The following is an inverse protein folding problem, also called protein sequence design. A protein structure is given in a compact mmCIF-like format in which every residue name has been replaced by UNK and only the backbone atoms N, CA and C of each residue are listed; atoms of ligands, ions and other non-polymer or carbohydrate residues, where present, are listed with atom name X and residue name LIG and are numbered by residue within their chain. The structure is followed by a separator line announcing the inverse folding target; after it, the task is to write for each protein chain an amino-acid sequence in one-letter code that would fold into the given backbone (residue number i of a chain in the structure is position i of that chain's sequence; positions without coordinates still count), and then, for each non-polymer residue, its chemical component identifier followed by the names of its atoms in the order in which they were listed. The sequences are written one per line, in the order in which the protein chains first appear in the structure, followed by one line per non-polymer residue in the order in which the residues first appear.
data_IF_929194357814
#
_entry.id   IF_929194357814
#
_cell.length_a   1.000
_cell.length_b   1.000
_cell.length_c   1.000
_cell.angle_alpha   90.00
_cell.angle_beta   90.00
_cell.angle_gamma   90.00
#
_symmetry.space_group_name_H-M   'P 1'
#
loop_
_entity.id
_entity.type
_entity.pdbx_description
1 polymer ?
#
# COMPACT_ATOMS: atom_id res chain seq x y z
N UNK A 1 19.63 8.14 -17.54
CA UNK A 1 21.14 8.84 -16.28
C UNK A 1 20.00 7.64 -15.34
N UNK A 2 21.22 7.15 -14.89
CA UNK A 2 20.91 6.19 -13.74
C UNK A 2 21.82 6.51 -13.04
N UNK A 3 20.52 6.33 -11.27
CA UNK A 3 20.94 7.17 -10.07
C UNK A 3 21.14 5.85 -9.12
N UNK A 4 22.13 5.89 -8.50
CA UNK A 4 22.71 4.84 -7.33
C UNK A 4 22.79 5.61 -6.59
N UNK A 5 21.53 5.34 -5.19
CA UNK A 5 21.18 5.79 -4.08
C UNK A 5 21.91 4.46 -3.16
N UNK A 6 22.66 4.91 -2.62
CA UNK A 6 23.82 3.79 -1.59
C UNK A 6 23.31 4.12 -0.21
N UNK A 7 22.92 3.11 0.67
CA UNK A 7 22.94 3.07 2.01
C UNK A 7 24.06 3.67 3.15
N UNK A 8 24.25 4.08 3.42
CA UNK A 8 25.42 4.55 4.15
C UNK A 8 25.00 4.13 5.71
N UNK A 9 25.35 3.54 6.51
CA UNK A 9 24.94 2.97 7.84
C UNK A 9 25.67 4.21 8.71
N UNK A 10 24.16 4.89 9.29
CA UNK A 10 24.04 5.69 10.33
C UNK A 10 23.23 5.33 11.32
N UNK A 11 23.45 5.71 12.61
CA UNK A 11 22.46 5.32 13.81
C UNK A 11 20.81 6.06 13.21
N UNK A 12 20.16 5.39 12.92
CA UNK A 12 18.85 5.92 13.04
C UNK A 12 18.06 5.17 13.76
N UNK A 13 17.53 5.91 14.81
CA UNK A 13 16.00 5.02 15.54
C UNK A 13 14.97 3.87 15.04
N UNK A 14 14.78 2.94 15.46
CA UNK A 14 13.88 1.78 15.00
C UNK A 14 12.60 3.09 14.18
N UNK A 15 11.80 3.80 15.13
CA UNK A 15 11.00 4.73 14.99
C UNK A 15 10.81 5.16 13.35
N UNK A 16 12.42 5.51 13.18
CA UNK A 16 12.78 6.96 12.07
C UNK A 16 12.55 5.03 10.63
N UNK A 17 13.17 4.32 10.64
CA UNK A 17 12.86 3.14 10.24
C UNK A 17 11.69 2.52 9.68
N UNK A 18 10.68 2.61 10.72
CA UNK A 18 9.80 2.70 9.89
C UNK A 18 8.80 3.87 9.15
N UNK A 19 8.72 4.47 9.55
CA UNK A 19 8.84 5.73 8.94
C UNK A 19 8.96 5.79 7.32
N UNK A 20 10.49 5.52 7.41
CA UNK A 20 10.69 5.48 5.76
C UNK A 20 10.38 3.95 5.27
N UNK A 21 10.04 2.81 5.63
CA UNK A 21 9.89 1.50 5.50
C UNK A 21 7.64 2.00 5.42
N UNK A 22 7.28 3.11 5.80
CA UNK A 22 5.96 3.40 5.68
C UNK A 22 5.72 4.43 4.40
N UNK A 23 7.10 5.27 4.07
CA UNK A 23 7.16 6.10 3.22
C UNK A 23 6.96 5.78 1.51
N UNK A 24 7.04 4.26 1.86
CA UNK A 24 7.15 4.00 -0.25
C UNK A 24 5.91 3.62 -0.45
N UNK A 25 4.71 2.83 0.39
CA UNK A 25 3.43 2.79 -0.19
C UNK A 25 2.62 4.10 -0.68
N UNK A 26 3.07 4.95 0.73
CA UNK A 26 2.37 6.48 1.02
C UNK A 26 2.79 6.75 -0.62
N UNK A 27 4.19 7.16 -0.82
CA UNK A 27 4.73 7.68 -2.28
C UNK A 27 4.38 7.14 -3.29
N UNK A 28 4.00 5.35 -3.70
CA UNK A 28 3.11 4.79 -4.47
C UNK A 28 2.15 5.18 -4.54
N UNK A 29 1.09 5.68 -3.59
CA UNK A 29 -0.27 5.61 -3.79
C UNK A 29 -0.46 7.16 -4.21
N UNK A 30 0.51 8.22 -3.73
CA UNK A 30 0.35 9.37 -4.37
C UNK A 30 0.49 9.83 -5.99
N UNK A 31 1.96 8.50 -5.87
CA UNK A 31 2.50 8.59 -7.53
C UNK A 31 1.30 8.02 -8.47
N UNK A 32 0.37 6.99 -7.98
CA UNK A 32 -0.25 6.33 -8.77
C UNK A 32 -1.17 7.67 -9.11
N UNK A 33 -1.74 8.65 -8.38
CA UNK A 33 -3.23 9.73 -8.56
C UNK A 33 -2.64 10.74 -9.56
N UNK A 34 -1.52 10.37 -10.13
CA UNK A 34 -0.56 11.86 -10.78
C UNK A 34 -1.27 11.51 -11.81
N UNK A 35 -1.62 12.81 -12.95
CA UNK A 35 -2.37 13.05 -13.85
C UNK A 35 -1.50 13.01 -15.50
N UNK A 36 -1.78 11.86 -16.35
CA UNK A 36 -1.01 11.75 -17.48
C UNK A 36 -0.36 12.63 -17.67
N UNK A 37 -0.39 14.18 -18.12
CA UNK A 37 -0.07 15.16 -18.15
C UNK A 37 1.05 15.58 -18.10
N UNK A 38 1.61 14.94 -16.24
CA UNK A 38 2.91 15.37 -15.56
C UNK A 38 3.60 14.43 -16.18
N UNK A 39 3.42 13.25 -16.33
CA UNK A 39 4.23 12.43 -16.69
C UNK A 39 4.66 12.35 -18.43
N UNK A 40 4.15 13.09 -18.76
CA UNK A 40 4.47 13.50 -19.86
C UNK A 40 5.07 14.87 -20.20
N UNK A 41 5.07 15.91 -19.40
CA UNK A 41 5.77 16.53 -19.01
C UNK A 41 7.08 16.33 -18.50
N UNK A 42 7.55 15.40 -17.83
CA UNK A 42 8.43 15.03 -17.19
C UNK A 42 9.17 13.90 -18.04
N UNK A 43 8.73 13.49 -19.27
CA UNK A 43 9.51 12.84 -20.61
C UNK A 43 9.03 11.03 -19.77
N UNK A 44 8.36 11.12 -19.31
CA UNK A 44 8.17 9.29 -18.84
C UNK A 44 8.40 9.66 -17.02
N UNK A 45 7.47 8.55 -16.55
CA UNK A 45 7.34 8.03 -14.93
C UNK A 45 8.02 8.14 -14.23
N UNK A 46 9.28 7.55 -15.21
CA UNK A 46 11.00 7.43 -14.12
C UNK A 46 11.73 8.77 -13.96
N UNK A 47 11.14 9.39 -14.70
CA UNK A 47 11.94 11.05 -14.79
C UNK A 47 11.32 12.03 -13.56
N UNK A 48 9.94 11.74 -13.29
CA UNK A 48 9.60 12.96 -12.44
C UNK A 48 10.47 12.85 -10.85
N UNK A 49 10.61 14.17 -10.13
CA UNK A 49 11.68 14.43 -9.54
C UNK A 49 10.48 14.88 -7.92
N UNK A 50 10.91 14.28 -7.05
CA UNK A 50 10.13 14.65 -5.62
C UNK A 50 10.09 15.98 -6.02
N UNK A 51 10.58 16.86 -5.83
CA UNK A 51 10.58 18.14 -6.19
C UNK A 51 8.88 18.53 -7.40
N UNK A 52 9.64 18.02 -8.49
CA UNK A 52 8.38 18.04 -9.39
C UNK A 52 6.78 17.67 -8.95
N UNK A 53 7.21 16.47 -8.38
CA UNK A 53 5.59 15.76 -8.41
C UNK A 53 4.97 16.31 -6.96
N UNK A 54 5.95 17.22 -5.75
CA UNK A 54 5.18 17.81 -4.65
C UNK A 54 4.86 19.55 -5.11
N UNK A 55 5.27 19.67 -6.38
CA UNK A 55 4.65 21.41 -7.03
C UNK A 55 3.63 20.84 -7.73
N UNK A 56 3.50 19.85 -8.20
CA UNK A 56 2.45 19.32 -9.32
C UNK A 56 1.00 18.66 -8.63
N UNK A 57 0.92 17.96 -7.92
CA UNK A 57 0.35 16.93 -7.07
C UNK A 57 -0.45 18.11 -6.31
N UNK A 58 -2.04 17.89 -6.56
CA UNK A 58 -2.74 18.39 -5.92
C UNK A 58 -4.07 17.22 -4.94
N UNK A 59 -3.76 17.68 -3.76
CA UNK A 59 -4.54 16.52 -2.70
C UNK A 59 -5.96 16.38 -3.35
N UNK A 60 -6.30 14.80 -3.53
CA UNK A 60 -7.44 14.40 -3.90
C UNK A 60 -8.05 13.76 -3.11
N UNK A 61 -9.40 13.78 -2.33
CA UNK A 61 -9.89 13.54 -1.28
C UNK A 61 -9.79 12.13 -1.44
N UNK A 62 -9.92 11.29 -2.48
CA UNK A 62 -9.61 9.49 -2.52
C UNK A 62 -8.11 9.47 -2.11
N UNK A 63 -6.89 10.22 -2.02
CA UNK A 63 -5.79 10.10 -1.80
C UNK A 63 -4.91 9.00 -0.31
N UNK A 64 -5.91 9.47 0.40
CA UNK A 64 -5.66 8.91 1.87
C UNK A 64 -6.03 7.45 1.85
N UNK A 65 -7.11 7.29 1.04
CA UNK A 65 -7.89 5.71 0.48
C UNK A 65 -6.81 5.14 -0.02
N UNK A 66 -5.91 5.41 -1.11
CA UNK A 66 -5.17 5.24 -2.09
C UNK A 66 -3.95 4.93 -1.17
N UNK A 67 -3.19 5.67 -0.70
CA UNK A 67 -2.14 5.51 0.19
C UNK A 67 -2.57 4.53 1.32
N UNK A 68 -3.50 4.27 1.58
CA UNK A 68 -3.82 2.84 2.36
C UNK A 68 -4.31 1.71 2.16
N UNK A 69 -4.73 1.76 0.84
CA UNK A 69 -4.57 0.31 0.12
C UNK A 69 -2.99 -0.18 -0.30
N UNK A 70 -2.37 0.80 -0.40
CA UNK A 70 -1.05 0.34 -0.67
C UNK A 70 0.00 -0.35 0.65
N UNK A 71 -0.28 0.82 1.43
CA UNK A 71 0.32 0.89 2.98
C UNK A 71 -0.29 -0.84 3.46
N UNK A 72 -1.15 -1.31 3.11
CA UNK A 72 -2.09 -2.69 3.91
C UNK A 72 -1.14 -3.61 3.24
N UNK A 73 -1.66 -3.25 1.91
CA UNK A 73 -0.37 -4.88 1.11
C UNK A 73 0.57 -4.62 0.91
N UNK A 74 1.64 -3.31 0.89
CA UNK A 74 3.07 -3.42 1.75
C UNK A 74 3.26 -4.35 2.64
N UNK A 75 2.72 -3.94 3.85
CA UNK A 75 2.65 -4.87 5.73
C UNK A 75 1.81 -6.05 5.27
N UNK A 76 1.40 -6.54 4.42
CA UNK A 76 1.00 -7.91 4.28
C UNK A 76 1.95 -8.76 3.91
N UNK A 77 2.25 -8.04 2.52
CA UNK A 77 3.75 -9.01 1.72
C UNK A 77 5.27 -8.56 2.56
N UNK A 78 5.05 -7.87 3.16
CA UNK A 78 6.55 -8.00 4.00
C UNK A 78 6.19 -8.18 5.42
N UNK A 79 5.12 -9.12 5.77
CA UNK A 79 4.78 -9.61 6.97
C UNK A 79 4.99 -8.90 8.35
N UNK A 80 4.30 -7.50 8.06
CA UNK A 80 4.10 -6.79 9.59
C UNK A 80 3.55 -7.28 10.49
N UNK A 81 3.86 -7.62 11.70
CA UNK A 81 3.08 -8.59 12.52
C UNK A 81 1.47 -8.48 12.93
N UNK A 82 1.80 -6.93 13.32
CA UNK A 82 -0.17 -6.63 13.46
C UNK A 82 -1.05 -6.12 12.86
N UNK A 83 -0.88 -6.69 11.14
CA UNK A 83 -1.74 -6.60 10.45
C UNK A 83 -1.09 -8.08 9.53
N UNK A 84 0.13 -8.47 9.53
CA UNK A 84 0.01 -10.38 8.61
C UNK A 84 -0.77 -11.19 9.39
N UNK A 85 -1.06 -11.08 11.00
CA UNK A 85 -1.31 -11.73 11.83
C UNK A 85 -2.60 -12.00 11.72
N UNK A 86 -3.11 -10.54 11.78
CA UNK A 86 -4.33 -9.94 11.96
C UNK A 86 -5.39 -10.60 10.27
N UNK A 87 -4.30 -10.91 9.27
CA UNK A 87 -5.35 -11.08 8.03
C UNK A 87 -5.24 -12.61 8.11
N UNK A 88 -4.14 -12.76 8.29
CA UNK A 88 -3.77 -14.82 8.71
C UNK A 88 -5.10 -15.09 9.12
N UNK A 89 -4.91 -14.84 10.55
CA UNK A 89 -6.27 -15.19 11.25
C UNK A 89 -7.76 -15.04 10.78
N UNK A 90 -7.58 -13.93 10.14
CA UNK A 90 -8.96 -14.35 9.43
C UNK A 90 -9.54 -14.86 8.27
N UNK A 91 -8.10 -15.02 7.31
CA UNK A 91 -8.14 -16.26 5.91
C UNK A 91 -8.48 -17.45 6.59
N UNK A 92 -7.93 -17.90 7.78
CA UNK A 92 -8.16 -19.26 8.50
C UNK A 92 -9.22 -19.46 8.87
N UNK A 93 -9.83 -18.13 10.19
CA UNK A 93 -11.10 -18.92 10.95
C UNK A 93 -12.07 -18.12 10.01
N UNK A 94 -12.41 -17.51 9.08
CA UNK A 94 -13.57 -17.34 8.23
C UNK A 94 -13.50 -17.70 6.62
N UNK A 95 -12.64 -17.94 6.25
CA UNK A 95 -12.49 -18.32 4.95
C UNK A 95 -12.17 -19.89 4.86
N UNK A 96 -11.12 -20.78 5.70
CA UNK A 96 -10.91 -21.52 6.10
C UNK A 96 -9.90 -22.10 4.65
N UNK A 97 -8.83 -21.07 4.48
CA UNK A 97 -8.14 -21.41 3.61
C UNK A 97 -6.69 -21.21 4.55
N UNK A 98 -6.39 -21.07 5.16
CA UNK A 98 -5.55 -21.51 6.42
C UNK A 98 -4.37 -20.20 6.41
N UNK A 99 -2.65 -19.69 7.38
CA UNK A 99 -2.73 -18.53 7.62
C UNK A 99 -1.58 -17.67 6.83
N UNK A 100 -1.21 -18.17 6.11
CA UNK A 100 0.00 -17.61 4.85
C UNK A 100 -0.88 -16.95 4.11
N UNK A 101 -0.96 -15.40 4.73
CA UNK A 101 -1.94 -14.51 4.22
C UNK A 101 -0.38 -14.15 3.00
N UNK A 102 -1.35 -13.66 1.62
CA UNK A 102 -1.12 -13.12 0.72
C UNK A 102 -1.95 -11.68 0.10
N UNK A 103 -1.31 -10.79 -0.60
CA UNK A 103 -1.79 -9.87 -1.49
C UNK A 103 -1.96 -9.11 -2.70
N UNK A 104 -2.81 -9.55 -3.11
CA UNK A 104 -2.85 -8.66 -4.63
C UNK A 104 -3.34 -7.30 -4.68
N UNK A 105 -2.51 -6.39 -4.79
CA UNK A 105 -3.06 -4.89 -5.17
C UNK A 105 -3.83 -5.43 -6.24
N UNK A 106 -5.08 -4.46 -6.56
CA UNK A 106 -5.94 -4.67 -7.53
C UNK A 106 -6.63 -3.32 -7.63
N UNK A 107 -7.41 -2.83 -6.41
CA UNK A 107 -8.13 -1.21 -6.47
C UNK A 107 -7.65 -0.11 -6.94
N UNK A 108 -6.51 0.08 -6.49
CA UNK A 108 -6.01 1.30 -6.93
C UNK A 108 -5.06 1.55 -8.17
N UNK A 109 -4.49 0.32 -8.43
CA UNK A 109 -4.23 -0.56 -9.80
C UNK A 109 -4.97 -0.57 -10.73
N UNK A 110 -6.54 -0.73 -10.78
CA UNK A 110 -7.29 -1.50 -11.84
C UNK A 110 -7.63 -0.45 -13.08
N UNK A 111 -7.38 1.36 -12.60
CA UNK A 111 -7.16 2.66 -13.20
C UNK A 111 -5.93 2.77 -14.44
N UNK A 112 -5.01 2.04 -13.73
CA UNK A 112 -3.48 2.52 -14.41
C UNK A 112 -2.91 1.46 -15.49
N UNK A 113 -3.60 0.43 -16.27
CA UNK A 113 -3.25 0.05 -16.94
C UNK A 113 -2.68 -1.67 -17.22
N UNK A 114 -2.14 -2.33 -18.17
CA UNK A 114 -2.19 -3.45 -18.48
C UNK A 114 -1.02 -3.79 -17.52
N UNK A 115 -0.06 -3.33 -17.02
CA UNK A 115 1.46 -3.22 -16.16
C UNK A 115 0.99 -4.24 -14.88
N UNK A 116 -0.39 -3.73 -14.36
CA UNK A 116 -0.53 -3.68 -13.04
C UNK A 116 -1.17 -5.41 -12.81
N UNK A 117 -2.42 -5.67 -14.01
CA UNK A 117 -2.75 -6.80 -14.23
C UNK A 117 -1.88 -8.29 -14.09
N UNK A 118 -0.61 -7.55 -14.72
CA UNK A 118 0.80 -8.37 -15.48
C UNK A 118 1.05 -8.99 -13.85
N UNK A 119 1.23 -7.75 -12.76
CA UNK A 119 1.88 -8.21 -11.62
C UNK A 119 0.70 -9.07 -10.59
N UNK A 120 -0.36 -8.65 -10.81
CA UNK A 120 -1.51 -9.64 -10.09
C UNK A 120 -1.04 -11.07 -10.97
N UNK A 121 -1.12 -10.83 -12.03
CA UNK A 121 -1.23 -12.35 -12.84
C UNK A 121 0.30 -12.93 -12.81
N UNK A 122 1.09 -12.53 -11.90
CA UNK A 122 2.26 -13.63 -11.85
C UNK A 122 2.49 -13.78 -10.16
N UNK A 123 1.44 -13.57 -9.55
CA UNK A 123 1.24 -14.09 -8.35
C UNK A 123 0.27 -15.47 -8.59
N UNK A 124 -0.64 -15.43 -9.19
CA UNK A 124 -2.33 -16.17 -9.52
C UNK A 124 -1.35 -16.94 -10.64
N UNK A 125 -1.58 -18.26 -10.33
CA UNK A 125 -1.98 -19.46 -11.30
C UNK A 125 -3.48 -20.00 -11.87
N UNK A 126 -3.33 -20.67 -12.90
CA UNK A 126 -4.11 -21.12 -13.71
C UNK A 126 -5.65 -22.02 -13.40
N UNK A 127 -4.96 -22.05 -11.58
CA UNK A 127 -6.09 -23.00 -10.82
C UNK A 127 -6.37 -21.82 -9.37
N UNK A 128 -5.95 -20.66 -9.45
CA UNK A 128 -6.62 -19.91 -8.53
C UNK A 128 -7.84 -19.88 -8.32
N UNK A 129 -8.47 -19.96 -7.41
CA UNK A 129 -10.04 -19.99 -7.10
C UNK A 129 -10.44 -18.68 -6.11
N UNK A 130 -11.28 -17.75 -6.61
CA UNK A 130 -11.65 -16.73 -5.59
C UNK A 130 -12.85 -17.62 -4.99
N UNK A 131 -12.86 -17.24 -4.07
CA UNK A 131 -13.96 -17.74 -2.92
C UNK A 131 -15.57 -17.15 -3.16
N UNK A 132 -16.38 -17.64 -3.23
CA UNK A 132 -17.59 -16.89 -3.50
C UNK A 132 -19.07 -16.64 -2.76
N UNK A 133 -18.43 -17.03 -1.13
CA UNK A 133 -19.41 -17.14 -0.24
C UNK A 133 -20.19 -18.18 -0.21
N UNK A 134 -21.05 -18.22 0.44
CA UNK A 134 -21.74 -19.63 1.36
C UNK A 134 -22.76 -20.95 0.32
N UNK A 135 -22.72 -20.53 -1.17
CA UNK A 135 -23.46 -21.85 -1.61
C UNK A 135 -23.05 -21.57 -3.42
N UNK A 136 -22.17 -20.78 -3.74
CA UNK A 136 -21.65 -20.97 -5.10
C UNK A 136 -20.07 -21.45 -5.11
N UNK A 137 -19.87 -22.39 -6.56
CA UNK A 137 -18.77 -22.89 -6.73
C UNK A 137 -17.60 -21.52 -6.66
N UNK A 138 -16.48 -22.25 -5.88
CA UNK A 138 -15.22 -21.13 -6.29
C UNK A 138 -15.19 -20.93 -8.18
N UNK A 139 -14.44 -19.39 -8.25
CA UNK A 139 -14.26 -19.27 -10.11
C UNK A 139 -12.94 -18.73 -10.02
N UNK A 140 -12.47 -19.48 -11.06
CA UNK A 140 -10.46 -19.14 -11.26
C UNK A 140 -10.76 -17.58 -11.55
N UNK A 141 -10.06 -16.74 -10.29
CA UNK A 141 -9.79 -15.58 -10.01
C UNK A 141 -8.96 -15.16 -11.35
N UNK A 142 -7.88 -15.43 -11.81
CA UNK A 142 -6.97 -15.21 -12.98
C UNK A 142 -7.67 -14.53 -14.83
N UNK A 143 -8.69 -15.93 -14.68
CA UNK A 143 -9.72 -15.55 -15.72
C UNK A 143 -10.30 -14.63 -15.77
N UNK A 144 -11.27 -14.17 -14.60
CA UNK A 144 -11.70 -12.88 -14.33
C UNK A 144 -11.07 -11.45 -14.23
N UNK A 145 -9.63 -11.76 -13.90
CA UNK A 145 -9.22 -10.68 -13.92
C UNK A 145 -8.57 -10.46 -15.48
N UNK A 146 -8.35 -11.11 -15.89
CA UNK A 146 -8.31 -11.26 -17.59
C UNK A 146 -9.70 -10.39 -18.19
N UNK A 147 -10.80 -11.14 -18.20
CA UNK A 147 -11.61 -9.89 -17.80
C UNK A 147 -12.19 -8.79 -18.09
N UNK A 148 -11.91 -8.70 -16.57
CA UNK A 148 -11.91 -7.33 -15.93
C UNK A 148 -11.42 -6.41 -16.89
N UNK A 149 -9.86 -6.87 -17.09
CA UNK A 149 -8.86 -6.27 -17.88
C UNK A 149 -8.85 -5.64 -19.25
N UNK A 150 -9.98 -6.76 -20.14
CA UNK A 150 -10.46 -6.14 -21.29
C UNK A 150 -11.50 -5.67 -20.99
N UNK A 151 -12.40 -5.13 -19.94
CA UNK A 151 -13.65 -4.73 -20.07
C UNK A 151 -12.71 -3.19 -19.29
N UNK A 152 -12.01 -3.06 -18.48
CA UNK A 152 -11.46 -1.75 -18.74
C UNK A 152 -10.96 -1.27 -20.00
N UNK A 153 -10.57 -1.34 -20.64
CA UNK A 153 -10.49 -0.84 -22.06
C UNK A 153 -11.44 0.06 -22.71
N UNK A 154 -12.87 -0.61 -22.20
CA UNK A 154 -14.46 -0.25 -22.84
C UNK A 154 -15.02 0.13 -21.89
N UNK A 155 -15.16 0.83 -21.06
CA UNK A 155 -16.19 1.82 -20.09
C UNK A 155 -17.56 1.35 -20.49
N UNK A 156 -18.12 1.41 -21.56
CA UNK A 156 -19.72 0.57 -22.04
C UNK A 156 -19.41 -0.80 -21.39
N UNK A 157 -18.51 -1.33 -21.60
CA UNK A 157 -18.73 -3.27 -20.94
C UNK A 157 -18.70 -3.23 -19.77
N UNK A 158 -18.20 -2.42 -19.05
CA UNK A 158 -18.38 -2.95 -17.73
C UNK A 158 -19.86 -2.70 -16.91
N UNK A 159 -20.67 -2.01 -17.48
CA UNK A 159 -22.27 -2.21 -16.99
C UNK A 159 -22.92 -3.45 -17.40
N UNK A 160 -22.25 -4.56 -18.46
CA UNK A 160 -22.63 -5.58 -18.99
C UNK A 160 -22.10 -6.45 -18.59
N UNK A 161 -21.07 -6.22 -17.70
CA UNK A 161 -20.49 -7.68 -17.23
C UNK A 161 -21.04 -8.74 -16.03
N UNK A 162 -21.20 -9.98 -15.59
CA UNK A 162 -21.94 -10.70 -15.27
C UNK A 162 -21.71 -9.66 -13.77
N UNK A 163 -22.93 -10.46 -12.98
CA UNK A 163 -22.94 -10.17 -11.13
C UNK A 163 -21.32 -10.61 -10.64
N UNK A 164 -21.52 -11.61 -11.10
CA UNK A 164 -20.06 -12.29 -10.16
C UNK A 164 -19.05 -11.76 -10.56
N UNK A 165 -18.53 -10.92 -11.46
CA UNK A 165 -17.36 -9.89 -12.21
C UNK A 165 -17.73 -8.53 -12.01
N UNK A 166 -19.07 -8.25 -11.63
CA UNK A 166 -18.80 -6.92 -11.03
C UNK A 166 -18.43 -6.99 -9.56
N UNK A 167 -18.85 -8.04 -8.37
CA UNK A 167 -18.56 -7.81 -7.21
C UNK A 167 -16.60 -8.24 -7.45
N UNK A 168 -16.13 -8.86 -7.95
CA UNK A 168 -14.60 -8.61 -8.24
C UNK A 168 -14.12 -7.30 -8.58
N UNK A 169 -14.82 -6.81 -9.32
CA UNK A 169 -14.60 -5.07 -10.10
C UNK A 169 -14.17 -4.50 -8.51
N UNK A 170 -15.42 -4.31 -7.58
CA UNK A 170 -15.39 -3.85 -6.57
C UNK A 170 -14.25 -3.97 -5.35
N UNK A 171 -13.27 -5.02 -5.76
CA UNK A 171 -12.81 -5.46 -4.94
C UNK A 171 -10.96 -4.74 -5.11
N UNK A 172 -10.60 -4.26 -3.42
CA UNK A 172 -9.42 -3.23 -3.43
C UNK A 172 -7.92 -3.62 -3.41
N UNK A 173 -8.38 -5.24 -2.67
CA UNK A 173 -7.27 -6.23 -2.92
C UNK A 173 -7.97 -7.57 -3.10
N UNK A 174 -7.06 -8.48 -3.41
CA UNK A 174 -7.39 -9.85 -3.38
C UNK A 174 -6.12 -10.41 -2.42
N UNK A 175 -6.82 -11.26 -1.09
CA UNK A 175 -6.04 -11.69 -0.03
C UNK A 175 -6.11 -13.22 -0.15
N UNK A 176 -5.39 -14.04 -0.11
CA UNK A 176 -5.15 -15.44 0.17
C UNK A 176 -3.73 -16.29 0.63
N UNK A 177 -3.97 -17.18 0.43
CA UNK A 177 -3.08 -18.13 0.78
C UNK A 177 -2.81 -18.87 -0.58
N UNK A 178 -1.19 -18.79 -1.17
CA UNK A 178 -0.50 -19.28 -2.34
C UNK A 178 -0.47 -20.65 -1.88
N UNK A 179 -0.24 -21.56 -0.94
CA UNK A 179 -0.47 -22.90 -0.74
C UNK A 179 -1.39 -23.33 -1.41
N UNK A 180 -2.88 -23.24 -0.87
CA UNK A 180 -3.94 -23.49 -1.19
C UNK A 180 -4.76 -22.84 -2.54
N UNK A 181 -3.97 -21.80 -2.76
CA UNK A 181 -4.63 -21.10 -4.14
C UNK A 181 -5.72 -20.67 -4.31
N UNK A 182 -6.47 -20.39 -3.01
CA UNK A 182 -7.58 -19.54 -2.67
C UNK A 182 -7.69 -18.41 -2.35
N UNK A 183 -8.67 -17.48 -3.07
CA UNK A 183 -8.49 -16.01 -2.68
C UNK A 183 -9.90 -15.27 -2.56
N UNK A 184 -9.96 -13.88 -1.49
CA UNK A 184 -10.86 -13.78 -1.33
C UNK A 184 -10.90 -12.17 -1.63
N UNK A 185 -12.36 -11.68 -1.95
CA UNK A 185 -12.27 -9.86 -2.80
C UNK A 185 -12.18 -9.52 -0.89
N UNK A 186 -11.39 -8.44 -0.78
CA UNK A 186 -11.21 -7.24 0.27
C UNK A 186 -11.08 -6.28 -0.55
N UNK A 187 -12.58 -5.24 0.45
CA UNK A 187 -12.50 -4.07 0.34
C UNK A 187 -12.05 -3.28 1.57
N UNK A 188 -10.96 -2.14 1.46
CA UNK A 188 -10.55 -1.05 2.41
C UNK A 188 -11.27 0.11 2.25
N UNK A 189 -11.94 0.79 3.32
CA UNK A 189 -12.13 1.67 3.88
C UNK A 189 -11.68 2.53 4.92
N UNK A 190 -11.20 3.73 4.80
CA UNK A 190 -11.17 4.39 5.55
C UNK A 190 -12.39 4.78 7.04
N UNK A 191 -13.44 4.95 6.45
CA UNK A 191 -14.28 5.24 7.11
C UNK A 191 -15.21 4.18 6.94
N UNK A 192 -15.45 3.21 8.03
CA UNK A 192 -16.50 2.33 7.72
C UNK A 192 -17.86 2.11 7.18
N UNK A 193 -18.17 3.50 7.69
CA UNK A 193 -19.57 3.74 6.75
C UNK A 193 -19.85 4.04 5.09
N UNK A 194 -18.57 3.71 4.64
CA UNK A 194 -18.22 3.68 3.04
C UNK A 194 -18.12 2.36 2.67
N UNK A 195 -18.22 1.14 3.38
CA UNK A 195 -18.44 -0.34 3.43
C UNK A 195 -20.02 -0.89 2.36
N UNK A 196 -19.87 -0.59 1.38
CA UNK A 196 -21.39 -1.28 1.25
C UNK A 196 -20.93 -2.34 0.54
N UNK A 197 -22.42 -3.48 0.80
CA UNK A 197 -22.55 -4.82 0.44
C UNK A 197 -21.98 -5.27 -0.89
N UNK A 198 -21.38 -5.75 -1.20
CA UNK A 198 -21.22 -6.53 -2.52
C UNK A 198 -21.41 -8.27 -3.02
N UNK A 199 -22.17 -8.69 -3.62
CA UNK A 199 -22.25 -10.05 -4.33
C UNK A 199 -21.20 -10.82 -3.96
N UNK A 200 -21.16 -11.92 -3.23
CA UNK A 200 -19.80 -13.09 -3.03
C UNK A 200 -19.08 -12.68 -1.45
N UNK A 201 -18.53 -13.42 -0.95
CA UNK A 201 -17.89 -13.61 0.06
C UNK A 201 -16.25 -12.36 -0.18
N UNK A 202 -16.69 -11.51 1.01
CA UNK A 202 -15.62 -10.24 1.26
C UNK A 202 -15.24 -9.81 2.62
N UNK A 203 -13.53 -9.62 2.51
CA UNK A 203 -13.45 -9.46 3.78
C UNK A 203 -12.93 -7.25 3.79
N UNK A 204 -14.01 -6.88 4.25
CA UNK A 204 -13.98 -5.68 4.73
C UNK A 204 -12.85 -5.21 5.63
N UNK A 205 -11.88 -4.55 5.26
CA UNK A 205 -10.54 -3.82 6.55
C UNK A 205 -10.97 -2.53 6.35
N UNK A 206 -11.22 -1.90 7.88
CA UNK A 206 -11.05 -0.44 8.16
C UNK A 206 -10.86 -0.25 9.29
N UNK A 207 -10.11 1.34 9.73
CA UNK A 207 -9.95 1.21 10.98
C UNK A 207 -11.30 1.97 11.90
N UNK A 208 -11.03 1.17 12.98
CA UNK A 208 -11.67 1.28 14.14
C UNK A 208 -11.35 1.83 15.38
N UNK A 209 -12.07 3.08 15.91
CA UNK A 209 -11.59 3.75 17.15
C UNK A 209 -11.64 2.62 18.46
N UNK A 210 -12.61 1.17 18.51
CA UNK A 210 -12.78 0.72 19.80
C UNK A 210 -11.53 -0.04 19.90
N UNK A 211 -10.85 0.11 21.12
CA UNK A 211 -9.64 -1.03 20.68
C UNK A 211 -9.89 -2.74 21.15
N UNK A 212 -11.12 -3.17 21.03
CA UNK A 212 -11.21 -4.43 20.82
C UNK A 212 -12.48 -4.88 20.28
N UNK A 213 -12.61 -4.39 19.29
CA UNK A 213 -13.84 -5.06 18.13
C UNK A 213 -12.96 -6.12 17.12
N UNK A 214 -13.13 -7.55 17.53
CA UNK A 214 -12.87 -8.68 16.97
C UNK A 214 -13.44 -8.73 15.50
N UNK A 215 -12.50 -9.80 14.54
CA UNK A 215 -13.12 -9.89 13.18
C UNK A 215 -14.39 -10.73 13.50
N UNK A 216 -15.77 -10.43 12.45
CA UNK A 216 -17.16 -10.85 12.81
C UNK A 216 -17.48 -10.87 11.47
N UNK A 217 -18.04 -11.85 11.09
CA UNK A 217 -18.90 -12.58 10.20
C UNK A 217 -20.36 -12.08 9.64
N UNK A 218 -20.78 -11.08 9.18
CA UNK A 218 -22.36 -10.63 8.91
C UNK A 218 -22.58 -11.12 7.67
N UNK A 219 -23.55 -12.09 7.10
CA UNK A 219 -23.69 -12.39 6.08
C UNK A 219 -22.35 -13.42 5.24
N UNK A 220 -22.00 -12.58 3.96
CA UNK A 220 -20.87 -12.91 3.06
C UNK A 220 -20.24 -11.71 3.73
N UNK A 221 -20.08 -10.72 4.23
CA UNK A 221 -19.14 -9.76 4.56
C UNK A 221 -18.12 -10.06 6.02
N UNK A 222 -16.83 -10.36 5.82
CA UNK A 222 -16.41 -10.45 7.13
C UNK A 222 -15.56 -9.29 7.26
N UNK A 223 -16.20 -8.44 8.59
CA UNK A 223 -15.70 -7.59 9.34
C UNK A 223 -14.04 -7.37 9.97
N UNK A 224 -12.77 -7.10 9.31
CA UNK A 224 -12.05 -6.91 9.92
C UNK A 224 -11.68 -5.56 10.22
N UNK A 225 -11.70 -5.00 11.84
CA UNK A 225 -11.09 -3.66 11.99
C UNK A 225 -9.76 -3.64 12.72
N UNK A 226 -9.35 -2.69 12.07
CA UNK A 226 -7.78 -2.11 13.02
C UNK A 226 -7.70 -1.72 13.47
N UNK A 227 -7.98 -1.56 14.86
CA UNK A 227 -7.58 -0.21 16.37
C UNK A 227 -6.77 0.92 15.70
N UNK A 228 -7.05 1.75 16.13
CA UNK A 228 -6.56 2.97 15.82
C UNK A 228 -4.95 2.75 16.75
N UNK A 229 -5.33 2.61 17.83
CA UNK A 229 -3.85 2.10 18.88
C UNK A 229 -2.77 1.02 17.87
N UNK A 230 -3.46 0.45 17.02
CA UNK A 230 -1.98 -0.71 16.58
C UNK A 230 -1.39 0.08 16.06
N UNK A 231 0.40 -0.31 16.07
CA UNK A 231 1.50 0.95 15.36
C UNK A 231 1.48 1.28 13.83
N UNK A 232 0.82 0.17 13.13
CA UNK A 232 0.31 -0.05 11.80
C UNK A 232 -0.35 1.64 11.39
N UNK A 233 -1.55 1.90 12.30
CA UNK A 233 -2.15 2.68 11.68
C UNK A 233 -1.43 4.40 12.37
N UNK A 234 -0.92 4.43 13.73
CA UNK A 234 -0.17 5.51 14.33
C UNK A 234 0.73 5.54 13.28
N UNK A 235 1.46 4.74 12.86
CA UNK A 235 2.76 4.56 11.90
C UNK A 235 2.18 5.74 10.30
N UNK A 236 1.24 4.79 10.12
CA UNK A 236 0.50 5.09 8.79
C UNK A 236 0.21 6.85 8.57
N UNK A 237 -0.55 7.34 9.41
CA UNK A 237 -1.44 8.37 10.05
C UNK A 237 0.45 9.00 10.17
N UNK A 238 1.19 9.36 11.30
CA UNK A 238 2.39 9.98 11.00
C UNK A 238 2.99 10.10 9.50
N UNK A 239 3.09 9.03 9.04
CA UNK A 239 3.76 9.24 8.10
C UNK A 239 3.25 10.06 6.24
N UNK A 240 2.40 9.30 6.83
CA UNK A 240 0.87 10.61 5.50
C UNK A 240 0.89 11.98 5.67
N UNK A 241 1.07 12.59 7.24
CA UNK A 241 1.04 13.92 7.68
C UNK A 241 2.70 14.09 7.25
N UNK A 242 3.80 13.75 7.32
CA UNK A 242 5.23 13.88 6.66
C UNK A 242 4.96 14.60 5.78
N UNK A 243 4.63 13.19 4.09
CA UNK A 243 4.43 13.48 3.02
C UNK A 243 3.04 14.52 2.50
N UNK A 244 2.32 14.61 3.75
CA UNK A 244 1.66 15.91 3.43
C UNK A 244 2.00 17.32 3.20
N UNK A 245 2.78 17.39 4.36
CA UNK A 245 4.15 18.96 4.63
C UNK A 245 4.92 19.33 3.84
N UNK A 246 5.44 18.02 3.38
CA UNK A 246 6.65 18.29 2.26
C UNK A 246 5.75 18.76 1.14
N UNK A 247 4.39 17.67 0.20
CA UNK A 247 4.13 18.36 -0.18
C UNK A 247 3.91 19.83 -0.09
N UNK A 248 3.23 20.12 0.66
CA UNK A 248 2.82 21.81 0.54
C UNK A 248 3.99 22.35 1.32
N UNK A 249 5.00 22.27 1.21
CA UNK A 249 6.21 22.83 1.22
C UNK A 249 7.04 22.95 -0.35
N UNK A 250 6.26 22.03 -0.93
CA UNK A 250 7.05 22.29 -2.37
C UNK A 250 8.32 21.54 -2.56
N UNK A 251 8.49 20.26 -1.85
CA UNK A 251 9.71 19.22 -1.42
C UNK A 251 10.77 19.77 -0.82
N UNK A 252 10.66 21.19 -0.49
CA UNK A 252 11.85 21.72 0.61
C UNK A 252 11.19 21.09 2.56
N UNK A 253 11.78 21.12 3.00
CA UNK A 253 11.91 20.98 4.59
C UNK A 253 10.76 21.36 4.88
N UNK A 254 10.06 20.89 5.52
CA UNK A 254 8.70 21.67 6.32
C UNK A 254 9.21 22.44 7.48
N UNK A 255 8.09 23.45 7.68
CA UNK A 255 8.62 24.58 8.86
C UNK A 255 8.81 23.43 10.07
N UNK A 256 9.64 23.46 11.17
CA UNK A 256 9.27 22.34 12.03
C UNK A 256 8.39 22.49 13.49
N UNK A 257 7.31 23.74 12.93
CA UNK A 257 5.72 23.63 14.07
C UNK A 257 4.80 22.89 13.20
N UNK A 258 5.62 22.56 12.14
CA UNK A 258 4.25 21.34 11.13
C UNK A 258 4.41 19.53 11.62
N UNK A 259 5.64 19.55 12.01
CA UNK A 259 6.20 18.43 12.29
C UNK A 259 6.61 18.40 14.03
N UNK A 260 5.50 17.70 14.66
CA UNK A 260 6.04 18.12 16.15
C UNK A 260 6.99 16.94 17.10
N UNK A 261 7.30 15.94 16.11
CA UNK A 261 8.02 15.17 16.49
C UNK A 261 9.45 14.79 15.88
N UNK A 262 10.51 14.52 16.46
CA UNK A 262 11.89 14.78 15.95
C UNK A 262 12.22 13.64 14.81
N UNK A 263 11.40 12.82 15.15
CA UNK A 263 11.66 11.67 13.92
C UNK A 263 11.15 11.80 12.53
N UNK A 264 9.83 13.02 12.91
CA UNK A 264 8.85 13.12 11.90
C UNK A 264 9.64 14.26 10.93
N UNK A 265 10.53 14.97 11.60
CA UNK A 265 11.63 15.95 11.34
C UNK A 265 12.39 15.32 10.09
N UNK A 266 13.76 14.34 10.90
CA UNK A 266 14.54 13.80 10.31
C UNK A 266 13.69 13.29 9.26
N UNK A 267 12.71 12.22 9.06
CA UNK A 267 12.08 11.88 7.39
C UNK A 267 12.07 12.79 6.72
N UNK A 268 11.47 14.35 7.10
CA UNK A 268 11.08 15.10 5.90
C UNK A 268 12.42 15.66 5.39
N UNK A 269 13.04 16.01 6.32
CA UNK A 269 14.28 16.26 6.20
C UNK A 269 15.47 15.45 5.39
N UNK A 270 15.42 14.33 5.47
CA UNK A 270 16.20 13.40 4.39
C UNK A 270 15.56 13.15 2.87
N UNK A 271 13.82 13.56 2.83
CA UNK A 271 12.73 13.51 1.91
C UNK A 271 13.27 14.45 1.25
N UNK A 272 13.65 16.14 2.01
CA UNK A 272 13.63 17.26 1.38
C UNK A 272 15.05 17.39 0.43
N UNK A 273 16.21 17.12 1.14
CA UNK A 273 17.68 16.78 1.04
C UNK A 273 17.69 16.38 -0.76
N UNK A 274 16.93 15.38 -0.53
CA UNK A 274 17.07 14.25 -1.80
C UNK A 274 15.63 14.59 -3.02
N UNK A 275 14.78 15.96 -2.88
CA UNK A 275 14.04 16.17 -3.79
C UNK A 275 13.95 16.00 -5.60
N UNK A 276 15.24 16.35 -5.44
CA UNK A 276 15.92 16.59 -6.80
C UNK A 276 15.84 15.24 -7.73
N UNK A 277 16.02 13.95 -6.68
CA UNK A 277 16.01 12.55 -7.27
C UNK A 277 14.73 12.01 -7.75
N UNK A 278 14.96 11.01 -8.59
CA UNK A 278 13.23 10.54 -9.05
C UNK A 278 12.83 10.09 -8.18
N UNK A 279 11.34 10.00 -7.98
CA UNK A 279 10.56 9.11 -7.14
C UNK A 279 10.80 7.62 -7.20
N UNK A 280 10.73 7.12 -8.08
CA UNK A 280 11.26 5.67 -8.36
C UNK A 280 12.61 5.43 -7.56
N UNK A 281 13.41 6.24 -7.92
CA UNK A 281 15.03 6.30 -7.45
C UNK A 281 14.84 6.36 -5.75
N UNK A 282 14.04 7.26 -5.17
CA UNK A 282 14.14 7.32 -3.66
C UNK A 282 13.20 5.72 -3.15
N UNK A 283 12.02 5.27 -3.92
CA UNK A 283 11.27 4.16 -3.67
C UNK A 283 12.48 3.21 -3.23
N UNK A 284 13.24 2.65 -4.43
CA UNK A 284 13.94 1.94 -4.68
C UNK A 284 15.37 1.76 -3.51
N UNK A 285 15.74 2.81 -3.47
CA UNK A 285 16.62 3.03 -1.94
C UNK A 285 15.96 2.87 -0.92
N UNK A 286 14.60 2.95 -0.59
CA UNK A 286 14.16 2.87 0.53
C UNK A 286 13.91 1.03 0.95
N UNK A 287 13.50 0.74 -0.33
CA UNK A 287 13.07 -1.04 -0.40
C UNK A 287 13.71 -1.69 0.36
N UNK A 288 15.24 -1.88 0.72
CA UNK A 288 15.89 -2.72 1.40
C UNK A 288 15.52 -2.18 2.84
N UNK A 289 14.72 -1.43 3.42
CA UNK A 289 14.43 -0.97 4.51
C UNK A 289 13.04 -1.33 5.23
N UNK A 290 13.20 -2.78 6.43
CA UNK A 290 11.91 -3.61 6.63
C UNK A 290 11.24 -2.43 7.54
N UNK A 291 9.91 -2.90 7.26
CA UNK A 291 8.65 -2.41 8.44
C UNK A 291 9.08 -3.24 9.55
N UNK A 292 9.34 -2.41 10.88
CA UNK A 292 9.85 -2.82 12.07
C UNK A 292 8.62 -3.07 12.75
N UNK A 293 8.47 -3.76 13.93
CA UNK A 293 7.60 -4.01 14.52
C UNK A 293 8.00 -3.38 15.59
N UNK A 294 7.03 -2.07 15.94
CA UNK A 294 7.27 -1.32 17.09
C UNK A 294 6.75 -1.76 18.48
N UNK A 295 6.08 -3.11 18.83
CA UNK A 295 5.26 -3.35 20.03
C UNK A 295 6.52 -4.52 20.78
N UNK A 296 7.55 -4.55 20.09
CA UNK A 296 8.80 -5.40 20.75
C UNK A 296 9.58 -4.70 21.73
N UNK A 297 9.38 -3.69 21.92
CA UNK A 297 10.16 -2.73 22.51
C UNK A 297 9.71 -2.24 24.19
N UNK A 298 8.56 -2.96 25.27
CA UNK A 298 7.97 -2.89 25.80
C UNK A 298 9.42 -3.52 27.29
N UNK A 299 9.98 -3.87 26.51
CA UNK A 299 10.51 -4.81 27.75
C UNK A 299 12.56 -5.17 27.53
N UNK A 300 12.43 -4.27 26.78
CA UNK A 300 14.89 -4.53 26.54
C UNK A 300 15.15 -3.56 26.08
N UNK A 301 16.46 -2.84 26.64
CA UNK A 301 17.39 -2.04 26.90
C UNK A 301 17.46 -1.48 25.13
N UNK A 302 17.05 -0.65 24.56
CA UNK A 302 17.36 0.10 23.23
C UNK A 302 18.88 0.24 22.44
N UNK A 303 19.11 -1.31 21.88
CA UNK A 303 20.56 -1.58 21.26
C UNK A 303 20.25 -0.52 20.37
N UNK A 304 21.03 0.46 20.02
CA UNK A 304 21.16 0.96 18.78
C UNK A 304 21.55 1.03 17.88
N UNK A 305 20.34 0.73 16.98
CA UNK A 305 20.61 -0.79 15.42
C UNK A 305 21.28 0.38 14.42
N UNK A 306 22.59 -0.06 14.23
CA UNK A 306 23.01 0.71 13.27
C UNK A 306 21.66 0.89 11.91
N UNK A 307 21.76 2.49 11.76
CA UNK A 307 20.81 2.36 10.49
C UNK A 307 21.19 2.90 9.23
N UNK A 308 20.75 2.57 8.23
CA UNK A 308 21.61 2.79 6.77
C UNK A 308 20.70 4.28 6.11
N UNK A 309 21.81 5.50 6.04
CA UNK A 309 21.42 6.46 5.92
C UNK A 309 21.98 6.61 4.22
N UNK A 310 20.72 6.59 3.22
CA UNK A 310 21.15 6.86 1.97
C UNK A 310 22.00 7.80 1.23
N UNK A 311 22.69 8.01 0.57
CA UNK A 311 23.85 8.55 0.04
C UNK A 311 23.72 8.83 -1.43
N UNK A 312 23.30 10.03 -2.03
CA UNK A 312 23.30 9.78 -3.41
C UNK A 312 24.29 10.24 -3.87
N UNK A 313 25.25 9.69 -4.83
CA UNK A 313 26.49 9.41 -5.41
C UNK A 313 25.74 9.41 -7.05
N UNK A 314 26.20 10.75 -7.39
CA UNK A 314 25.87 11.25 -8.64
C UNK A 314 27.12 9.97 -9.49
N UNK A 315 26.42 9.17 -10.72
CA UNK A 315 27.14 8.42 -11.73
C UNK A 315 28.12 10.01 -12.34
N UNK A 316 29.69 9.42 -12.54
CA UNK A 316 30.04 10.37 -13.98
C UNK A 316 30.03 10.22 -14.90
N UNK A 317 29.51 11.20 -15.99
CA UNK A 317 29.74 11.13 -17.28
C UNK A 317 30.49 10.31 -17.82
N UNK A 318 30.50 8.88 -18.42
CA UNK A 318 31.33 8.73 -19.10
C UNK A 318 30.99 9.71 -20.44
N UNK A 319 32.49 9.26 -20.78
CA UNK A 319 33.56 10.27 -21.92
C UNK A 319 32.60 10.51 -23.07
#
# INVERSE_FOLDING_TARGET
MKYTLEVQTNFVTEPIRARFAMVIPILRGMLFSTKRNIVEQAGGFERITLEMFCRVYNEHPGDYGICFEYALHHSIRGRQPSIYNKVSYVLDRFCGIGTQAESILFGAEKGGGQSIIESAKSVLTDNSKLLPGTQARPTFLKRHIDNIASAMRRSSVVQSLPASIRGVWKADLFLGNPQTDYWVATTLKTNRAQIEEAPGLRIAIYPEERPQEEPKMIGSLIHCPLPYNIEFMQLFGATFQIVKHLIAARGKQPHPAALVYYDDQEVAKWLSDRAHFPVLAILEALEPIKQVDLLAESGEEQTQVASDVIAAAPIPLAP
#
